data_IF_578525027090
#
_entry.id   IF_578525027090
#
_cell.length_a   1.000
_cell.length_b   1.000
_cell.length_c   1.000
_cell.angle_alpha   90.00
_cell.angle_beta   90.00
_cell.angle_gamma   90.00
#
_symmetry.space_group_name_H-M   'P 1'
#
loop_
_entity.id
_entity.type
_entity.pdbx_description
1 polymer ?
#
# COMPACT_ATOMS: atom_id res chain seq x y z
N UNK A 1 7.27 13.78 40.26
CA UNK A 1 6.60 14.03 41.99
C UNK A 1 5.45 14.21 41.42
N UNK A 2 4.36 14.04 42.46
CA UNK A 2 2.84 14.44 42.58
C UNK A 2 2.21 13.90 41.43
N UNK A 3 2.76 12.95 39.82
CA UNK A 3 1.71 12.70 39.10
C UNK A 3 0.73 11.71 39.87
N UNK A 4 -0.43 11.87 39.54
CA UNK A 4 -1.84 10.79 39.62
C UNK A 4 -2.04 9.83 38.53
N UNK A 5 -2.02 8.66 39.44
CA UNK A 5 -2.66 7.55 37.70
C UNK A 5 -3.57 6.50 38.62
N UNK A 6 -4.35 5.97 37.71
CA UNK A 6 -5.46 5.46 38.18
C UNK A 6 -5.29 3.96 37.83
N UNK A 7 -5.95 3.05 38.37
CA UNK A 7 -5.54 1.75 37.85
C UNK A 7 -6.53 1.72 36.85
N UNK A 8 -6.83 0.67 35.94
CA UNK A 8 -7.58 0.26 34.68
C UNK A 8 -7.35 -1.29 34.79
N UNK A 9 -8.51 -1.84 35.15
CA UNK A 9 -8.80 -3.15 35.44
C UNK A 9 -8.41 -3.97 36.97
N UNK A 10 -8.21 -4.91 36.70
CA UNK A 10 -7.39 -6.15 38.20
C UNK A 10 -6.25 -5.97 38.49
N UNK A 11 -5.90 -5.30 39.18
CA UNK A 11 -4.21 -5.33 39.83
C UNK A 11 -3.21 -6.27 39.33
N UNK A 12 -2.38 -6.81 38.73
CA UNK A 12 -1.43 -7.35 37.91
C UNK A 12 -2.03 -8.41 37.20
N UNK A 13 -3.25 -7.67 36.52
CA UNK A 13 -3.53 -8.34 35.17
C UNK A 13 -3.53 -7.31 33.87
N UNK A 14 -3.04 -6.73 33.93
CA UNK A 14 -2.29 -5.38 32.84
C UNK A 14 -2.22 -6.62 31.40
N UNK A 15 -1.41 -7.79 31.55
CA UNK A 15 -0.98 -7.99 30.18
C UNK A 15 -2.82 -8.85 29.61
N UNK A 16 -3.32 -9.19 30.22
CA UNK A 16 -4.95 -9.56 29.77
C UNK A 16 -5.60 -8.50 29.33
N UNK A 17 -5.70 -7.42 30.22
CA UNK A 17 -6.15 -6.11 29.35
C UNK A 17 -5.59 -5.70 28.21
N UNK A 18 -4.57 -5.91 27.79
CA UNK A 18 -3.39 -5.60 27.03
C UNK A 18 -4.09 -6.15 25.79
N UNK A 19 -4.27 -7.45 25.93
CA UNK A 19 -5.01 -8.77 24.64
C UNK A 19 -6.35 -8.20 24.03
N UNK A 20 -7.07 -7.23 25.18
CA UNK A 20 -8.31 -6.65 24.92
C UNK A 20 -8.42 -5.42 23.60
N UNK A 21 -7.40 -4.54 23.82
CA UNK A 21 -7.36 -3.77 22.80
C UNK A 21 -6.24 -4.20 21.38
N UNK A 22 -5.77 -5.40 21.49
CA UNK A 22 -4.66 -6.02 20.77
C UNK A 22 -5.78 -6.74 19.38
N UNK A 23 -7.24 -7.31 19.89
CA UNK A 23 -7.80 -7.58 18.81
C UNK A 23 -8.17 -7.01 18.12
N UNK A 24 -8.24 -5.50 18.08
CA UNK A 24 -8.85 -4.59 17.50
C UNK A 24 -7.86 -3.56 16.64
N UNK A 25 -6.03 -4.18 17.28
CA UNK A 25 -5.38 -3.69 16.28
C UNK A 25 -4.97 -4.23 15.64
N UNK A 26 -5.02 -5.89 15.53
CA UNK A 26 -4.37 -7.15 14.59
C UNK A 26 -5.25 -6.49 13.17
N UNK A 27 -6.64 -5.61 13.63
CA UNK A 27 -7.33 -5.69 12.31
C UNK A 27 -7.05 -4.26 11.36
N UNK A 28 -6.81 -3.26 12.62
CA UNK A 28 -5.81 -2.16 12.18
C UNK A 28 -4.87 -2.50 11.70
N UNK A 29 -3.72 -3.00 11.70
CA UNK A 29 -2.46 -3.64 11.19
C UNK A 29 -3.06 -3.83 9.59
N UNK A 30 -3.91 -5.03 9.77
CA UNK A 30 -4.37 -5.42 8.39
C UNK A 30 -4.49 -4.40 7.31
N UNK A 31 -5.46 -3.55 7.63
CA UNK A 31 -6.30 -2.21 7.19
C UNK A 31 -4.66 -1.68 6.95
N UNK A 32 -3.75 -1.38 7.60
CA UNK A 32 -2.57 -0.59 7.20
C UNK A 32 -1.64 -1.16 6.17
N UNK A 33 -1.73 -2.55 5.78
CA UNK A 33 -1.19 -3.48 4.99
C UNK A 33 -2.39 -3.16 3.38
N UNK A 34 -3.58 -3.14 3.95
CA UNK A 34 -4.49 -2.92 2.43
C UNK A 34 -4.24 -1.29 2.27
N UNK A 35 -3.96 -0.63 2.98
CA UNK A 35 -3.89 1.05 2.93
C UNK A 35 -2.52 0.82 1.58
N UNK A 36 -1.30 0.64 2.20
CA UNK A 36 -0.01 0.68 1.45
C UNK A 36 -0.03 -0.06 0.07
N UNK A 37 -0.60 -1.09 -0.04
CA UNK A 37 -0.95 -1.38 -0.93
C UNK A 37 -1.86 -0.93 -2.24
N UNK A 38 -2.59 0.18 -1.86
CA UNK A 38 -4.02 0.88 -2.73
C UNK A 38 -3.21 1.80 -2.91
N UNK A 39 -1.59 2.53 -2.03
CA UNK A 39 -1.56 3.62 -2.41
C UNK A 39 -0.07 3.33 -3.86
N UNK A 40 0.52 1.99 -3.39
CA UNK A 40 1.32 1.75 -3.78
C UNK A 40 0.98 1.13 -6.08
N UNK A 41 -0.44 0.56 -5.77
CA UNK A 41 -0.81 0.63 -7.06
C UNK A 41 -1.61 1.78 -7.66
N UNK A 42 -2.03 2.40 -7.09
CA UNK A 42 -2.26 3.86 -7.97
C UNK A 42 -1.30 4.65 -8.43
N UNK A 43 -0.20 4.65 -7.18
CA UNK A 43 0.94 5.63 -7.99
C UNK A 43 1.45 4.37 -9.12
N UNK A 44 1.76 2.95 -8.93
CA UNK A 44 2.46 2.76 -10.09
C UNK A 44 1.66 2.83 -11.12
N UNK A 45 0.59 2.66 -11.32
CA UNK A 45 -0.24 2.95 -11.98
C UNK A 45 -0.10 4.57 -13.07
N UNK A 46 -0.22 5.08 -11.97
CA UNK A 46 0.18 6.21 -12.73
C UNK A 46 1.33 6.85 -13.38
N UNK A 47 1.81 6.14 -12.38
CA UNK A 47 3.64 5.83 -13.17
C UNK A 47 3.88 5.59 -14.60
N UNK A 48 2.99 4.48 -14.91
CA UNK A 48 3.34 3.44 -15.72
C UNK A 48 2.59 3.85 -16.95
N UNK A 49 1.59 5.21 -17.05
CA UNK A 49 0.58 6.36 -17.30
C UNK A 49 1.52 7.25 -17.82
N UNK A 50 2.35 7.51 -17.04
CA UNK A 50 3.15 9.00 -17.48
C UNK A 50 4.83 8.53 -17.92
N UNK A 51 5.40 7.23 -17.79
CA UNK A 51 6.92 7.09 -17.81
C UNK A 51 6.59 6.63 -19.33
N UNK A 52 7.83 7.32 -20.13
CA UNK A 52 7.70 6.84 -21.57
C UNK A 52 9.47 6.31 -21.59
N UNK A 53 9.11 4.93 -22.62
CA UNK A 53 10.08 4.31 -22.15
C UNK A 53 10.13 3.07 -23.44
N UNK A 54 11.12 2.91 -24.47
CA UNK A 54 11.13 2.14 -25.59
C UNK A 54 9.38 2.17 -26.21
N UNK A 55 9.60 1.06 -27.27
CA UNK A 55 8.23 0.97 -28.25
C UNK A 55 7.52 0.03 -27.70
N UNK A 56 5.92 0.12 -27.65
CA UNK A 56 5.26 -1.23 -28.23
C UNK A 56 5.82 -2.45 -28.73
N UNK A 57 5.87 -3.89 -28.94
CA UNK A 57 6.12 -4.56 -29.27
C UNK A 57 5.19 -5.25 -30.60
N UNK A 58 3.77 -4.26 -30.96
CA UNK A 58 2.82 -4.13 -32.20
C UNK A 58 3.35 -3.18 -32.75
N UNK A 59 3.90 -1.95 -32.09
CA UNK A 59 4.21 -0.92 -32.97
C UNK A 59 3.93 0.19 -32.33
N UNK A 60 4.45 1.86 -32.24
CA UNK A 60 4.08 2.77 -31.63
C UNK A 60 2.51 2.91 -31.44
N UNK A 61 2.31 3.55 -30.33
CA UNK A 61 1.05 3.36 -29.47
C UNK A 61 1.08 5.06 -28.93
N UNK A 62 2.58 5.56 -28.78
CA UNK A 62 2.24 7.24 -28.83
C UNK A 62 2.99 8.02 -29.72
N UNK A 63 3.16 7.76 -31.38
CA UNK A 63 3.79 8.19 -32.24
C UNK A 63 4.81 9.48 -32.39
N UNK A 64 3.67 10.03 -32.21
CA UNK A 64 3.93 11.85 -31.52
C UNK A 64 4.99 11.92 -30.68
N UNK A 65 5.14 11.15 -29.67
CA UNK A 65 6.02 11.18 -28.17
C UNK A 65 7.51 10.13 -28.44
N UNK A 66 8.79 10.57 -28.00
CA UNK A 66 9.49 10.22 -27.92
C UNK A 66 10.13 8.71 -27.67
N UNK A 67 8.87 7.98 -26.90
CA UNK A 67 8.45 6.51 -26.58
C UNK A 67 7.03 6.57 -26.39
N UNK A 68 6.94 5.57 -26.10
CA UNK A 68 5.69 4.80 -25.63
C UNK A 68 5.10 5.08 -24.03
N UNK A 69 4.04 5.16 -23.10
CA UNK A 69 3.80 4.90 -21.75
C UNK A 69 4.27 3.20 -21.77
N UNK A 70 5.14 3.17 -20.18
CA UNK A 70 5.48 1.86 -20.91
C UNK A 70 3.93 0.78 -19.88
N UNK A 71 3.13 1.34 -19.76
CA UNK A 71 1.83 1.05 -19.30
C UNK A 71 1.54 -0.51 -20.64
N UNK A 72 2.16 -0.07 -21.96
CA UNK A 72 1.75 -0.76 -22.95
C UNK A 72 2.45 -2.59 -23.07
N UNK A 73 3.44 -2.31 -22.45
CA UNK A 73 4.19 -3.33 -22.53
C UNK A 73 3.98 -4.76 -21.63
N UNK A 74 3.87 -6.13 -22.11
CA UNK A 74 2.58 -7.00 -21.41
C UNK A 74 2.88 -7.51 -19.71
N UNK A 75 4.51 -7.54 -19.85
CA UNK A 75 4.98 -7.65 -18.48
C UNK A 75 4.79 -6.32 -17.54
N UNK A 76 4.85 -4.74 -17.88
CA UNK A 76 4.18 -4.02 -16.95
C UNK A 76 2.90 -4.39 -16.39
N UNK A 77 1.72 -4.38 -17.68
CA UNK A 77 0.90 -4.83 -17.20
C UNK A 77 0.58 -6.36 -16.47
N UNK A 78 1.38 -7.31 -16.92
CA UNK A 78 1.13 -8.23 -15.93
C UNK A 78 1.36 -8.48 -14.35
N UNK A 79 2.49 -7.26 -14.26
CA UNK A 79 2.61 -6.49 -12.69
C UNK A 79 1.58 -5.93 -11.98
N UNK A 80 1.15 -5.48 -12.52
CA UNK A 80 -0.27 -4.25 -12.32
C UNK A 80 -1.45 -4.75 -11.83
N UNK A 81 -1.93 -6.20 -12.85
CA UNK A 81 -2.63 -7.21 -12.51
C UNK A 81 -2.56 -8.10 -11.46
N UNK A 82 -1.26 -7.91 -10.79
CA UNK A 82 -1.02 -9.52 -10.14
C UNK A 82 -1.25 -8.36 -8.50
#
# INVERSE_FOLDING_TARGET
DGATGYLIGPANKGLNCMFTFMNTARLGTALQGLAHAEVAFQGGLQYARDRLQMRSLTGPKAPEKAADPIIVHPDVRRMLLT
#
